data_IF_389514762012
#
_entry.id   IF_389514762012
#
_cell.length_a   1.000
_cell.length_b   1.000
_cell.length_c   1.000
_cell.angle_alpha   90.00
_cell.angle_beta   90.00
_cell.angle_gamma   90.00
#
_symmetry.space_group_name_H-M   'P 1'
#
loop_
_entity.id
_entity.type
_entity.pdbx_description
1 polymer ?
#
# COMPACT_ATOMS: atom_id res chain seq x y z
N UNK A 1 -15.18 -18.94 11.45
CA UNK A 1 -14.56 -18.21 10.01
C UNK A 1 -13.46 -17.81 10.63
N UNK A 2 -12.16 -18.22 9.89
CA UNK A 2 -10.66 -18.52 9.99
C UNK A 2 -9.70 -17.12 10.65
N UNK A 3 -9.56 -16.44 11.43
CA UNK A 3 -8.95 -15.14 12.03
C UNK A 3 -7.52 -16.11 11.62
N UNK A 4 -6.90 -15.41 10.19
CA UNK A 4 -5.75 -15.94 10.05
C UNK A 4 -4.58 -14.96 11.27
N UNK A 5 -3.78 -15.09 11.59
CA UNK A 5 -2.95 -14.25 12.58
C UNK A 5 -2.10 -13.20 11.64
N UNK A 6 -2.73 -11.95 11.67
CA UNK A 6 -1.88 -10.84 11.17
C UNK A 6 -1.42 -10.38 12.65
N UNK A 7 0.07 -11.02 12.78
CA UNK A 7 0.46 -10.13 14.13
C UNK A 7 0.29 -8.89 13.39
N UNK A 8 0.06 -7.44 13.72
CA UNK A 8 0.40 -6.03 13.51
C UNK A 8 1.71 -5.31 13.92
N UNK A 9 2.33 -5.65 12.91
CA UNK A 9 4.21 -4.99 12.69
C UNK A 9 3.39 -3.68 13.00
N UNK A 10 3.62 -3.25 14.11
CA UNK A 10 3.08 -1.39 14.29
C UNK A 10 3.52 -0.64 13.14
N UNK A 11 4.34 -0.72 12.37
CA UNK A 11 4.41 -0.18 11.44
C UNK A 11 3.53 -0.49 9.91
N UNK A 12 3.52 -1.72 9.75
CA UNK A 12 2.46 -1.98 8.60
C UNK A 12 0.75 -1.36 8.97
N UNK A 13 0.35 -1.34 9.87
CA UNK A 13 -0.67 -0.40 10.02
C UNK A 13 -0.66 0.96 9.93
N UNK A 14 -0.11 1.67 10.04
CA UNK A 14 0.80 2.96 10.28
C UNK A 14 1.26 3.52 8.90
N UNK A 15 2.27 2.60 8.35
CA UNK A 15 2.09 3.08 6.81
C UNK A 15 1.03 2.93 5.54
N UNK A 16 -0.28 1.73 5.79
CA UNK A 16 -1.35 2.08 5.21
C UNK A 16 -1.89 3.12 5.51
N UNK A 17 -2.26 3.47 6.71
CA UNK A 17 -3.52 4.68 7.32
C UNK A 17 -2.32 6.45 6.73
N UNK A 18 -1.24 6.26 6.48
CA UNK A 18 -0.34 7.03 6.04
C UNK A 18 -0.58 7.04 4.50
N UNK A 19 -0.41 5.82 3.51
CA UNK A 19 -0.56 5.46 2.13
C UNK A 19 -2.10 6.14 1.93
N UNK A 20 -3.04 5.93 2.65
CA UNK A 20 -4.60 6.05 2.42
C UNK A 20 -4.72 7.45 2.42
N UNK A 21 -4.10 8.25 4.13
CA UNK A 21 -4.45 9.84 4.44
C UNK A 21 -3.31 10.51 3.27
N UNK A 22 -2.38 10.02 2.50
CA UNK A 22 -1.64 11.07 1.44
C UNK A 22 -2.21 10.83 -0.16
N UNK A 23 -2.86 9.48 -0.33
CA UNK A 23 -3.48 9.35 -1.29
C UNK A 23 -4.71 10.64 -1.43
N UNK A 24 -5.80 9.97 -0.44
CA UNK A 24 -7.08 11.06 0.13
C UNK A 24 -6.40 12.74 -0.07
N UNK A 25 -5.44 12.92 0.35
CA UNK A 25 -4.74 14.59 0.26
C UNK A 25 -4.02 14.82 -1.39
N UNK A 26 -4.18 13.91 -1.88
CA UNK A 26 -3.52 13.77 -3.67
C UNK A 26 -2.12 13.58 -3.74
N UNK A 27 -1.23 13.42 -2.69
CA UNK A 27 0.38 13.60 -2.27
C UNK A 27 0.67 12.35 -2.64
N UNK A 28 0.37 11.76 -4.11
CA UNK A 28 1.29 10.42 -4.03
C UNK A 28 2.68 10.26 -4.02
N UNK A 29 3.37 11.01 -4.12
CA UNK A 29 4.80 11.42 -3.07
C UNK A 29 5.22 10.48 -2.44
N UNK A 30 4.50 10.95 -0.89
CA UNK A 30 4.64 10.35 0.42
C UNK A 30 4.16 9.06 0.22
N UNK A 31 2.99 8.96 -0.29
CA UNK A 31 2.25 7.76 -0.20
C UNK A 31 3.30 6.46 -0.65
N UNK A 32 3.94 6.91 -2.06
CA UNK A 32 5.13 6.23 -2.35
C UNK A 32 6.03 5.58 -1.57
N UNK A 33 6.78 7.05 -1.10
CA UNK A 33 8.23 6.59 -0.18
C UNK A 33 7.51 6.10 1.19
N UNK A 34 6.08 6.33 1.78
CA UNK A 34 6.28 5.23 2.93
C UNK A 34 5.59 3.92 2.40
N UNK A 35 5.46 3.33 0.96
CA UNK A 35 5.31 2.20 0.73
C UNK A 35 6.72 1.41 0.43
N UNK A 36 7.86 2.06 0.26
CA UNK A 36 9.02 1.70 -0.16
C UNK A 36 9.68 1.81 0.36
N UNK A 37 9.25 2.24 1.81
CA UNK A 37 9.98 1.90 3.04
C UNK A 37 9.13 0.61 3.44
N UNK A 38 7.95 0.40 3.43
CA UNK A 38 7.46 -1.35 4.12
C UNK A 38 8.45 -1.97 3.36
N UNK A 39 8.53 -2.03 2.56
CA UNK A 39 9.62 -2.83 1.57
C UNK A 39 10.98 -3.59 1.52
N UNK A 40 11.79 -1.75 1.82
CA UNK A 40 12.61 -2.17 2.47
C UNK A 40 13.10 -2.51 3.65
N UNK A 41 12.08 -2.42 5.03
CA UNK A 41 11.95 -2.99 6.20
C UNK A 41 11.87 -4.66 6.08
N UNK A 42 11.88 -4.81 4.91
CA UNK A 42 11.73 -6.50 5.00
C UNK A 42 10.33 -6.75 5.44
N UNK A 43 9.06 -5.64 5.44
CA UNK A 43 7.85 -5.60 5.97
C UNK A 43 7.40 -6.60 4.53
N UNK A 44 6.38 -7.85 4.44
CA UNK A 44 5.65 -7.56 3.12
C UNK A 44 4.44 -6.96 2.96
N UNK A 45 4.14 -6.28 2.26
CA UNK A 45 2.76 -5.04 2.38
C UNK A 45 1.91 -6.46 2.54
N UNK A 46 0.79 -6.03 2.97
CA UNK A 46 -0.32 -6.55 3.14
C UNK A 46 -1.17 -6.69 1.93
N UNK A 47 -2.58 -7.58 1.47
CA UNK A 47 -3.30 -6.70 0.82
C UNK A 47 -4.24 -5.98 0.56
N UNK A 48 -4.34 -5.52 1.76
CA UNK A 48 -4.77 -3.81 2.46
C UNK A 48 -4.00 -2.64 1.74
N UNK A 49 -3.08 -3.01 1.99
CA UNK A 49 -1.37 -1.45 1.86
C UNK A 49 -1.30 -1.99 -0.02
N UNK A 50 -1.70 -3.28 -0.70
CA UNK A 50 -1.93 -2.98 -2.26
C UNK A 50 -3.40 -2.45 -2.02
N UNK A 51 -4.73 -2.63 -2.19
CA UNK A 51 -5.25 -2.00 -2.21
C UNK A 51 -5.66 -0.64 -1.64
N UNK A 52 -5.11 0.10 -0.81
CA UNK A 52 -4.95 1.46 -0.98
C UNK A 52 -4.53 1.94 -1.81
N UNK A 53 -3.08 1.85 -2.12
CA UNK A 53 -2.09 2.07 -3.05
C UNK A 53 -2.84 1.76 -4.83
N UNK A 54 -3.89 1.16 -4.88
CA UNK A 54 -4.27 0.61 -6.27
C UNK A 54 -5.33 1.99 -6.20
N UNK A 55 -6.19 1.71 -5.34
CA UNK A 55 -7.97 2.89 -5.24
C UNK A 55 -6.93 4.63 -5.12
N UNK A 56 -5.73 4.40 -4.21
CA UNK A 56 -4.93 5.67 -4.90
C UNK A 56 -4.77 5.87 -6.01
N UNK A 57 -3.88 5.19 -7.05
CA UNK A 57 -3.56 5.64 -8.13
C UNK A 57 -4.94 5.67 -8.96
N UNK A 58 -5.63 4.98 -8.71
CA UNK A 58 -6.90 5.19 -9.25
C UNK A 58 -8.07 6.79 -9.40
N UNK A 59 -7.45 7.05 -8.13
CA UNK A 59 -8.16 8.51 -7.78
C UNK A 59 -7.18 9.77 -8.24
N UNK A 60 -6.01 9.54 -8.82
CA UNK A 60 -4.79 10.10 -9.51
C UNK A 60 -5.48 9.81 -10.94
N UNK A 61 -5.94 9.25 -11.54
CA UNK A 61 -6.06 9.02 -12.86
C UNK A 61 -4.54 8.37 -13.53
N UNK A 62 -4.23 7.63 -12.81
CA UNK A 62 -2.60 6.81 -13.12
C UNK A 62 -2.56 5.48 -12.88
N UNK A 63 -3.54 5.12 -14.01
CA UNK A 63 -3.82 3.83 -13.74
C UNK A 63 -2.51 2.61 -14.25
N UNK A 64 -1.27 3.33 -14.72
CA UNK A 64 -0.37 2.79 -15.09
C UNK A 64 0.81 2.57 -14.05
N UNK A 65 0.51 3.21 -12.57
CA UNK A 65 1.13 2.83 -11.39
C UNK A 65 0.47 1.68 -10.56
N UNK A 66 -1.10 1.97 -11.16
CA UNK A 66 -1.73 1.26 -10.09
C UNK A 66 -1.60 -0.68 -10.64
N UNK A 67 -1.72 -0.49 -12.42
CA UNK A 67 -1.63 -2.06 -12.68
C UNK A 67 0.02 -1.97 -12.20
N UNK A 68 0.88 -1.22 -12.09
CA UNK A 68 2.47 -2.26 -11.72
C UNK A 68 2.16 -2.64 -10.29
N UNK A 69 1.62 -1.93 -9.37
CA UNK A 69 1.43 -2.31 -7.98
C UNK A 69 0.61 -3.39 -8.01
N UNK A 70 -0.24 -3.68 -8.70
CA UNK A 70 -1.22 -5.29 -8.98
C UNK A 70 -0.85 -6.62 -9.21
N UNK A 71 0.48 -6.10 -10.50
CA UNK A 71 1.14 -6.95 -10.81
C UNK A 71 2.25 -7.64 -9.91
N UNK A 72 2.94 -6.31 -8.76
CA UNK A 72 3.46 -6.88 -8.03
C UNK A 72 2.61 -7.51 -6.61
N UNK A 73 1.72 -7.10 -6.41
CA UNK A 73 0.70 -8.16 -5.91
C UNK A 73 0.79 -9.82 -6.33
N UNK A 74 0.19 -9.92 -7.80
CA UNK A 74 0.10 -11.30 -8.10
C UNK A 74 0.99 -12.02 -8.08
N UNK A 75 2.67 -11.25 -8.45
CA UNK A 75 3.84 -11.99 -8.38
C UNK A 75 4.61 -12.48 -7.31
N UNK A 76 4.02 -12.28 -5.96
CA UNK A 76 4.47 -11.84 -4.50
C UNK A 76 3.55 -13.02 -3.69
#
# INVERSE_FOLDING_TARGET
METEGVKPNTTTNSACALTDGYCKQGNFVEAKTVFSEIGTKGVKPNTVTYTALIDGYCKVRNPAKAEKVLIEMETK
#
